data_IF_577008789329
#
_entry.id   IF_577008789329
#
_cell.length_a   1.000
_cell.length_b   1.000
_cell.length_c   1.000
_cell.angle_alpha   90.00
_cell.angle_beta   90.00
_cell.angle_gamma   90.00
#
_symmetry.space_group_name_H-M   'P 1'
#
loop_
_entity.id
_entity.type
_entity.pdbx_description
1 polymer ?
#
# COMPACT_ATOMS: atom_id res chain seq x y z
N UNK A 1 -41.19 -6.04 3.58
CA UNK A 1 -40.21 -5.02 3.86
C UNK A 1 -39.95 -4.12 2.69
N UNK A 2 -39.77 -2.96 3.02
CA UNK A 2 -40.07 -2.14 1.19
C UNK A 2 -38.37 -1.99 1.32
N UNK A 3 -37.57 -2.04 0.07
CA UNK A 3 -36.41 -1.72 -0.27
C UNK A 3 -35.70 -0.72 0.31
N UNK A 4 -36.25 0.40 0.81
CA UNK A 4 -35.86 1.62 1.66
C UNK A 4 -35.58 1.47 3.27
N UNK A 5 -36.45 0.46 3.95
CA UNK A 5 -36.33 0.03 4.97
C UNK A 5 -35.18 -1.05 5.19
N UNK A 6 -34.74 -1.93 4.32
CA UNK A 6 -33.79 -2.76 3.80
C UNK A 6 -32.21 -1.79 4.15
N UNK A 7 -32.52 -1.02 3.36
CA UNK A 7 -31.38 -0.20 3.20
C UNK A 7 -31.19 0.95 4.40
N UNK A 8 -31.73 1.33 4.61
CA UNK A 8 -31.87 1.89 5.98
C UNK A 8 -31.06 1.06 7.20
N UNK A 9 -32.20 0.18 7.21
CA UNK A 9 -31.11 -1.23 8.30
C UNK A 9 -30.31 -1.19 7.78
N UNK A 10 -29.63 -1.61 6.87
CA UNK A 10 -28.46 -2.04 6.31
C UNK A 10 -27.59 -0.91 7.25
N UNK A 11 -27.73 0.26 6.53
CA UNK A 11 -27.15 1.51 6.85
C UNK A 11 -26.40 1.91 8.39
N UNK A 12 -27.69 1.06 8.88
CA UNK A 12 -27.77 0.97 10.57
C UNK A 12 -26.39 0.82 11.10
N UNK A 13 -26.40 -0.78 10.06
CA UNK A 13 -25.44 -1.88 10.91
C UNK A 13 -24.09 -1.25 10.59
N UNK A 14 -23.53 -0.64 9.60
CA UNK A 14 -22.52 -0.39 9.40
C UNK A 14 -22.22 0.66 9.91
N UNK A 15 -22.93 1.62 10.59
CA UNK A 15 -22.85 2.55 11.73
C UNK A 15 -22.49 2.13 13.01
N UNK A 16 -22.88 1.34 13.38
CA UNK A 16 -22.86 0.03 14.95
C UNK A 16 -21.57 -0.55 14.21
N UNK A 17 -20.99 -1.01 13.34
CA UNK A 17 -19.90 -1.79 12.43
C UNK A 17 -18.50 -0.73 13.46
N UNK A 18 -18.53 0.49 12.52
CA UNK A 18 -18.01 1.32 12.30
C UNK A 18 -17.53 2.32 14.00
N UNK A 19 -18.80 1.99 14.80
CA UNK A 19 -18.40 2.54 16.26
C UNK A 19 -17.65 0.84 16.91
N UNK A 20 -18.51 -0.18 16.59
CA UNK A 20 -17.08 -1.10 16.90
C UNK A 20 -16.16 -1.41 17.01
N UNK A 21 -15.34 -0.63 15.53
CA UNK A 21 -14.21 -1.05 15.12
C UNK A 21 -13.41 0.00 15.84
N UNK A 22 -14.08 1.26 15.88
CA UNK A 22 -13.03 2.54 16.21
C UNK A 22 -13.11 2.63 18.00
N UNK A 23 -13.46 1.57 18.61
CA UNK A 23 -13.79 1.90 20.12
C UNK A 23 -12.85 -0.18 20.36
N UNK A 24 -12.84 -0.49 19.61
CA UNK A 24 -11.54 -1.71 20.06
C UNK A 24 -10.56 -1.47 20.45
N UNK A 25 -9.79 -2.22 21.05
CA UNK A 25 -8.36 -2.29 21.22
C UNK A 25 -7.47 -2.47 20.35
N UNK A 26 -7.77 -2.01 19.31
CA UNK A 26 -6.73 -1.97 18.17
C UNK A 26 -7.12 -0.79 17.25
N UNK A 27 -7.51 0.13 18.09
CA UNK A 27 -7.78 1.47 17.30
C UNK A 27 -6.16 2.95 17.01
N UNK A 28 -5.30 2.13 17.80
CA UNK A 28 -4.32 3.05 17.60
C UNK A 28 -3.69 2.03 16.50
N UNK A 29 -4.12 0.83 16.20
CA UNK A 29 -3.11 0.11 14.80
C UNK A 29 -3.95 0.74 13.89
N UNK A 30 -5.58 1.04 13.95
CA UNK A 30 -6.05 1.76 13.13
C UNK A 30 -5.44 2.99 12.77
N UNK A 31 -5.40 3.68 13.25
CA UNK A 31 -4.97 5.12 13.52
C UNK A 31 -3.81 5.24 12.67
N UNK A 32 -3.09 4.50 13.18
CA UNK A 32 -1.54 4.40 12.42
C UNK A 32 -1.53 4.14 10.82
N UNK A 33 -2.33 3.00 10.36
CA UNK A 33 -2.54 2.87 9.24
C UNK A 33 -3.30 3.80 8.42
N UNK A 34 -4.36 4.89 9.11
CA UNK A 34 -4.72 5.78 8.34
C UNK A 34 -3.28 6.94 8.69
N UNK A 35 -3.19 7.34 8.96
CA UNK A 35 -1.76 8.17 9.15
C UNK A 35 -0.77 8.36 8.23
N UNK A 36 -0.97 7.08 7.69
CA UNK A 36 -0.16 6.54 6.58
C UNK A 36 -0.45 7.36 4.59
N UNK A 37 -2.00 7.88 4.99
CA UNK A 37 -2.39 8.54 4.19
C UNK A 37 -1.67 9.64 3.82
N UNK A 38 -1.51 10.30 4.91
CA UNK A 38 -0.83 12.06 5.17
C UNK A 38 0.76 11.42 4.28
N UNK A 39 1.68 10.58 4.99
CA UNK A 39 3.00 9.90 4.37
C UNK A 39 2.75 9.52 2.73
N UNK A 40 1.88 9.08 2.63
CA UNK A 40 1.49 8.71 0.81
C UNK A 40 1.57 9.75 0.03
N UNK A 41 0.78 10.66 0.51
CA UNK A 41 0.19 11.94 0.29
C UNK A 41 1.52 13.13 -0.27
N UNK A 42 2.55 12.50 0.88
CA UNK A 42 3.32 13.16 0.50
C UNK A 42 4.51 12.71 -0.79
N UNK A 43 4.57 11.59 -1.25
CA UNK A 43 5.66 10.86 -2.34
C UNK A 43 4.46 11.07 -3.53
N UNK A 44 3.20 11.11 -3.43
CA UNK A 44 2.33 11.13 -4.54
C UNK A 44 2.24 12.56 -5.24
N UNK A 45 2.29 13.18 -4.09
CA UNK A 45 2.82 15.24 -4.78
C UNK A 45 3.78 15.33 -5.33
N UNK A 46 5.02 14.37 -4.87
CA UNK A 46 6.16 14.89 -5.56
C UNK A 46 6.28 13.73 -6.55
N UNK A 47 5.90 12.72 -6.81
CA UNK A 47 5.86 11.79 -7.95
C UNK A 47 5.36 12.12 -8.97
N UNK A 48 3.82 13.11 -8.73
CA UNK A 48 3.29 13.99 -9.83
C UNK A 48 3.64 14.72 -10.42
N UNK A 49 4.70 16.09 -9.35
CA UNK A 49 5.24 16.88 -10.01
C UNK A 49 6.36 16.63 -10.93
N UNK A 50 6.56 15.93 -10.96
CA UNK A 50 8.40 15.10 -11.17
C UNK A 50 7.67 14.44 -12.78
N UNK A 51 6.82 13.20 -12.73
CA UNK A 51 6.69 12.51 -14.03
C UNK A 51 5.18 12.23 -14.52
N UNK A 52 4.49 13.06 -13.70
CA UNK A 52 3.21 13.41 -14.31
C UNK A 52 2.39 12.14 -14.52
N UNK A 53 2.43 10.68 -13.66
CA UNK A 53 1.64 10.00 -13.62
C UNK A 53 0.82 9.76 -12.80
N UNK A 54 -0.11 9.56 -13.13
CA UNK A 54 -1.75 9.84 -12.24
C UNK A 54 -2.26 8.85 -11.53
N UNK A 55 -1.14 7.50 -11.82
CA UNK A 55 -2.10 6.35 -11.11
C UNK A 55 -2.00 6.05 -9.29
N UNK A 56 -0.89 6.86 -8.84
CA UNK A 56 -0.57 7.31 -7.21
C UNK A 56 -1.52 7.90 -7.10
N UNK A 57 -2.81 8.41 -7.12
CA UNK A 57 -4.04 9.28 -7.27
C UNK A 57 -5.23 8.11 -7.00
N UNK A 58 -4.96 6.89 -7.99
CA UNK A 58 -5.85 6.28 -8.27
C UNK A 58 -5.65 5.37 -6.83
N UNK A 59 -4.84 4.58 -6.16
CA UNK A 59 -3.71 3.86 -5.36
C UNK A 59 -4.14 4.64 -4.28
N UNK A 60 -4.43 5.65 -4.06
CA UNK A 60 -4.58 6.27 -2.76
C UNK A 60 -5.84 5.97 -2.43
N UNK A 61 -6.81 6.42 -3.33
CA UNK A 61 -8.38 6.38 -3.56
C UNK A 61 -8.70 4.96 -3.31
N UNK A 62 -8.20 3.87 -3.63
CA UNK A 62 -8.13 2.77 -3.11
C UNK A 62 -7.72 2.00 -1.77
N UNK A 63 -6.68 2.79 -1.22
CA UNK A 63 -6.47 2.79 0.46
C UNK A 63 -7.53 3.37 1.22
N UNK A 64 -7.52 4.53 1.01
CA UNK A 64 -9.01 4.87 1.76
C UNK A 64 -10.01 4.55 2.16
N UNK A 65 -10.52 3.89 0.98
CA UNK A 65 -11.72 2.82 0.61
C UNK A 65 -11.45 1.67 1.42
N UNK A 66 -10.50 0.83 0.92
CA UNK A 66 -10.20 -0.02 2.10
C UNK A 66 -10.21 -0.30 3.85
N UNK A 67 -9.64 1.29 3.68
CA UNK A 67 -10.34 1.43 5.68
C UNK A 67 -11.50 1.77 5.85
N UNK A 68 -11.96 2.68 4.74
CA UNK A 68 -13.82 2.84 5.08
C UNK A 68 -13.93 1.81 5.25
N UNK A 69 -13.95 0.94 3.99
CA UNK A 69 -14.74 -0.54 4.19
C UNK A 69 -14.27 -1.57 5.37
N UNK A 70 -13.04 -1.77 5.67
CA UNK A 70 -12.75 -2.23 7.33
C UNK A 70 -13.05 -1.83 8.31
N UNK A 71 -13.44 -0.87 8.62
CA UNK A 71 -14.78 0.12 9.97
C UNK A 71 -16.40 -0.61 9.57
N UNK A 72 -16.22 -0.52 8.08
CA UNK A 72 -17.41 -1.08 8.08
C UNK A 72 -18.02 -2.53 8.27
N UNK A 73 -16.97 -3.36 8.53
CA UNK A 73 -17.04 -4.96 8.67
C UNK A 73 -17.05 -5.78 7.55
N UNK A 74 -16.68 -4.45 6.05
CA UNK A 74 -17.08 -5.33 4.60
C UNK A 74 -15.73 -5.34 4.27
N UNK A 75 -15.14 -6.73 5.11
CA UNK A 75 -13.74 -7.48 4.99
C UNK A 75 -13.18 -7.87 3.85
N UNK A 76 -13.94 -8.11 2.93
CA UNK A 76 -13.98 -8.52 0.99
C UNK A 76 -14.00 -7.91 0.69
N UNK A 77 -14.68 -6.44 0.75
CA UNK A 77 -14.29 -5.18 -0.04
C UNK A 77 -12.95 -4.47 0.65
N UNK A 78 -12.60 -4.38 2.05
CA UNK A 78 -11.40 -3.98 2.48
C UNK A 78 -10.26 -4.60 1.61
N UNK A 79 -10.27 -6.35 2.00
CA UNK A 79 -9.13 -6.73 1.15
C UNK A 79 -8.90 -6.40 -0.01
N UNK A 80 -9.79 -6.47 -1.10
CA UNK A 80 -10.04 -5.83 -2.81
C UNK A 80 -9.27 -4.75 -2.95
N UNK A 81 -10.25 -3.70 -1.95
CA UNK A 81 -9.43 -2.42 -2.58
C UNK A 81 -8.02 -2.55 -1.74
N UNK A 82 -7.68 -2.97 -0.83
CA UNK A 82 -6.22 -3.04 -0.40
C UNK A 82 -5.22 -3.56 -1.20
N UNK A 83 -5.51 -5.08 -1.52
CA UNK A 83 -5.11 -5.76 -2.85
C UNK A 83 -5.12 -4.71 -4.00
N UNK A 84 -5.86 -3.80 -4.47
CA UNK A 84 -5.85 -2.91 -5.68
C UNK A 84 -4.85 -1.91 -5.25
N UNK A 85 -5.06 -1.33 -4.26
CA UNK A 85 -3.81 -0.30 -3.85
C UNK A 85 -2.63 -1.33 -3.74
N UNK A 86 -1.96 -1.88 -3.24
CA UNK A 86 -0.88 -2.38 -3.75
C UNK A 86 -0.26 -2.57 -4.97
N UNK A 87 -1.45 -2.95 -6.07
CA UNK A 87 -0.64 -3.35 -7.08
C UNK A 87 -0.99 -1.91 -7.97
N UNK A 88 -1.66 -1.31 -7.95
CA UNK A 88 -1.60 0.32 -8.36
C UNK A 88 -0.46 0.77 -7.85
N UNK A 89 0.17 1.07 -6.84
CA UNK A 89 0.95 1.80 -6.25
C UNK A 89 2.48 0.57 -6.83
N UNK A 90 2.52 -0.36 -6.89
CA UNK A 90 3.76 -1.00 -7.79
C UNK A 90 3.90 -0.62 -8.95
N UNK A 91 2.68 -0.93 -9.51
CA UNK A 91 2.60 -0.61 -11.24
C UNK A 91 2.94 1.21 -11.75
N UNK A 92 2.66 1.85 -10.67
CA UNK A 92 3.33 3.24 -11.10
C UNK A 92 4.41 3.65 -10.62
N UNK A 93 5.16 2.71 -9.85
CA UNK A 93 6.38 2.97 -9.43
C UNK A 93 7.54 2.04 -10.60
N UNK A 94 6.84 1.26 -11.41
CA UNK A 94 7.19 0.09 -12.43
C UNK A 94 6.77 1.18 -13.68
N UNK A 95 5.94 1.87 -13.72
CA UNK A 95 5.51 3.37 -14.95
C UNK A 95 7.11 4.41 -15.08
N UNK A 96 7.73 4.86 -13.85
CA UNK A 96 8.10 5.58 -14.15
C UNK A 96 9.66 5.07 -14.40
N UNK A 97 9.61 3.68 -14.41
CA UNK A 97 11.10 3.23 -15.20
C UNK A 97 10.76 3.20 -16.89
N UNK A 98 9.68 3.15 -17.54
CA UNK A 98 9.11 2.85 -18.76
C UNK A 98 8.55 3.53 -19.12
N UNK A 99 8.59 4.64 -19.98
CA UNK A 99 7.71 5.64 -20.44
C UNK A 99 7.00 4.81 -22.06
N UNK A 100 7.32 3.54 -22.49
CA UNK A 100 6.40 3.05 -23.41
C UNK A 100 5.10 2.67 -22.87
N UNK A 101 5.45 1.50 -21.52
CA UNK A 101 4.42 1.08 -20.85
C UNK A 101 3.81 2.03 -20.14
N UNK A 102 3.97 3.18 -19.52
CA UNK A 102 3.50 3.86 -19.25
C UNK A 102 2.49 4.75 -20.89
N UNK A 103 2.95 4.99 -21.75
CA UNK A 103 1.96 5.58 -23.17
C UNK A 103 1.20 4.61 -23.35
N UNK A 104 1.11 3.32 -23.28
CA UNK A 104 0.29 2.37 -23.81
C UNK A 104 -0.40 2.07 -23.12
N UNK A 105 -0.61 2.13 -21.33
CA UNK A 105 -1.51 1.92 -20.25
C UNK A 105 -2.30 2.91 -20.23
N UNK A 106 -1.60 4.23 -20.80
CA UNK A 106 -2.69 5.35 -20.73
C UNK A 106 -3.50 5.39 -22.24
N UNK A 107 -3.04 4.55 -22.73
CA UNK A 107 -3.83 4.67 -24.38
C UNK A 107 -4.95 2.92 -24.29
N UNK A 108 -5.25 2.39 -22.54
CA UNK A 108 -6.37 1.49 -22.74
C UNK A 108 -5.27 -0.22 -23.43
N UNK A 109 -3.97 0.45 -23.81
CA UNK A 109 -3.28 -1.06 -24.78
C UNK A 109 -2.55 -1.97 -23.70
N UNK A 110 -2.63 -1.76 -22.72
CA UNK A 110 -1.89 -2.58 -21.45
C UNK A 110 -2.76 -2.33 -20.02
N UNK A 111 -2.68 -3.34 -19.65
CA UNK A 111 -3.57 -3.40 -18.48
C UNK A 111 -2.16 -3.97 -17.27
N UNK A 112 -2.74 -3.85 -16.22
CA UNK A 112 -1.75 -3.26 -14.95
C UNK A 112 -1.77 -5.39 -14.87
N UNK A 113 -0.25 -5.94 -14.83
CA UNK A 113 -0.07 -7.53 -14.59
C UNK A 113 0.74 -7.35 -13.43
N UNK A 114 0.46 -7.83 -12.14
CA UNK A 114 0.99 -8.55 -11.07
C UNK A 114 2.09 -9.19 -11.72
N UNK A 115 1.99 -10.37 -12.27
CA UNK A 115 3.40 -10.93 -12.76
C UNK A 115 4.64 -10.61 -13.06
N UNK A 116 3.92 -9.19 -13.85
CA UNK A 116 5.41 -8.51 -14.57
C UNK A 116 6.11 -7.36 -13.21
N UNK A 117 5.33 -6.97 -11.97
CA UNK A 117 5.60 -6.93 -10.70
C UNK A 117 6.65 -7.23 -10.12
N UNK A 118 6.31 -8.59 -9.99
CA UNK A 118 7.61 -9.57 -8.85
C UNK A 118 7.84 -10.43 -9.93
N UNK A 119 7.90 -10.36 -11.60
CA UNK A 119 9.33 -10.63 -12.08
C UNK A 119 10.43 -10.91 -11.38
N UNK A 120 11.13 -11.85 -11.60
CA UNK A 120 12.88 -11.87 -11.02
C UNK A 120 13.99 -11.69 -11.62
N UNK A 121 13.77 -11.12 -12.93
CA UNK A 121 14.46 -10.69 -13.90
C UNK A 121 14.96 -9.34 -14.17
N UNK A 122 13.22 -8.95 -14.02
CA UNK A 122 12.51 -7.73 -14.80
C UNK A 122 12.00 -6.52 -14.04
N UNK A 123 11.28 -7.27 -12.71
CA UNK A 123 10.42 -6.77 -11.85
C UNK A 123 10.94 -5.88 -11.40
N UNK A 124 9.91 -5.42 -10.05
CA UNK A 124 10.37 -4.05 -9.65
C UNK A 124 11.31 -4.38 -8.11
N UNK A 125 11.21 -5.76 -8.06
CA UNK A 125 12.42 -6.09 -6.87
C UNK A 125 13.30 -7.22 -7.18
N UNK A 126 13.68 -7.46 -8.76
CA UNK A 126 14.87 -8.02 -9.12
C UNK A 126 16.12 -7.04 -9.12
N UNK A 127 17.31 -7.96 -8.93
CA UNK A 127 18.48 -7.40 -8.65
C UNK A 127 19.42 -6.56 -9.21
N UNK A 128 18.31 -6.65 -10.92
CA UNK A 128 18.76 -5.52 -11.92
C UNK A 128 18.29 -4.41 -11.66
N UNK A 129 16.82 -4.61 -11.35
CA UNK A 129 16.03 -3.28 -10.94
C UNK A 129 16.94 -2.73 -9.76
N UNK A 130 17.12 -2.75 -8.58
CA UNK A 130 17.41 -2.77 -7.31
C UNK A 130 18.79 -2.15 -7.36
N UNK A 131 19.63 -2.83 -8.09
CA UNK A 131 21.00 -2.06 -8.40
C UNK A 131 21.12 -0.93 -9.31
N UNK A 132 20.17 -0.93 -10.27
CA UNK A 132 20.06 0.60 -10.82
C UNK A 132 19.72 1.81 -10.17
N UNK A 133 18.68 1.48 -9.00
CA UNK A 133 18.73 2.92 -8.36
C UNK A 133 19.08 2.52 -6.76
N UNK A 134 19.00 1.71 -5.92
CA UNK A 134 19.59 1.94 -4.91
C UNK A 134 20.35 0.34 -4.53
N UNK A 135 22.01 0.39 -4.64
CA UNK A 135 22.50 -1.29 -5.17
C UNK A 135 22.87 -2.00 -3.40
N UNK A 136 22.83 -0.79 -2.83
CA UNK A 136 23.11 -1.12 -1.19
C UNK A 136 22.01 -1.85 -0.56
N UNK A 137 20.47 -2.09 -1.25
CA UNK A 137 19.77 -2.40 -0.44
C UNK A 137 19.09 -3.87 -1.43
N UNK A 138 20.13 -4.50 -2.51
CA UNK A 138 19.62 -5.23 -3.45
C UNK A 138 19.75 -6.76 -2.19
N UNK A 139 20.10 -7.19 -1.09
CA UNK A 139 19.59 -7.84 -0.20
C UNK A 139 18.63 -7.87 0.33
N UNK A 140 18.10 -6.96 0.56
CA UNK A 140 16.62 -6.95 0.96
C UNK A 140 15.39 -7.27 -0.07
N UNK A 141 15.88 -6.97 -1.15
CA UNK A 141 14.91 -6.99 -2.24
C UNK A 141 14.44 -8.25 -2.40
N UNK A 142 14.86 -9.51 -2.34
CA UNK A 142 14.22 -10.67 -1.93
C UNK A 142 13.20 -10.99 -0.66
N UNK A 143 13.67 -10.34 0.19
CA UNK A 143 12.24 -10.59 1.33
C UNK A 143 11.41 -9.69 0.89
N UNK A 144 11.86 -8.41 0.62
CA UNK A 144 10.42 -7.62 0.06
C UNK A 144 9.67 -8.52 -1.03
N UNK A 145 10.16 -8.93 -1.96
CA UNK A 145 9.18 -9.67 -2.91
C UNK A 145 8.36 -10.79 -2.26
N UNK A 146 9.51 -11.77 -1.54
CA UNK A 146 8.52 -12.76 -0.75
C UNK A 146 7.29 -12.12 -0.34
N UNK A 147 7.83 -11.04 0.91
CA UNK A 147 6.44 -10.29 1.54
C UNK A 147 5.63 -9.93 0.69
N UNK A 148 5.66 -9.02 -0.19
CA UNK A 148 4.68 -8.67 -1.31
C UNK A 148 3.52 -9.86 -2.12
N UNK A 149 4.25 -10.83 -2.31
CA UNK A 149 4.07 -12.23 -2.92
C UNK A 149 2.52 -12.70 -2.03
N UNK A 150 3.71 -13.08 -0.53
CA UNK A 150 2.43 -13.60 0.66
C UNK A 150 1.24 -12.30 0.89
N UNK A 151 1.38 -11.35 1.08
CA UNK A 151 0.27 -9.84 1.18
C UNK A 151 -0.78 -10.05 -0.13
N UNK A 152 0.12 -9.87 -1.34
CA UNK A 152 -0.86 -10.31 -2.46
C UNK A 152 -1.59 -11.44 -2.33
N UNK A 153 -1.02 -12.28 -2.11
CA UNK A 153 -1.83 -14.10 -2.26
C UNK A 153 -3.33 -13.87 -0.77
N UNK A 154 -2.55 -13.22 0.47
CA UNK A 154 -3.86 -13.14 1.45
C UNK A 154 -4.80 -12.42 1.16
N UNK A 155 -4.72 -11.30 0.87
CA UNK A 155 -5.60 -10.57 -0.21
C UNK A 155 -6.88 -11.08 -1.25
N UNK A 156 -6.00 -11.56 -1.65
CA UNK A 156 -6.56 -12.45 -2.69
C UNK A 156 -7.48 -13.57 -2.26
N UNK A 157 -7.34 -14.37 -1.62
CA UNK A 157 -7.98 -15.16 -0.69
C UNK A 157 -9.24 -14.73 -0.16
N UNK A 158 -9.69 -13.08 -0.05
CA UNK A 158 -10.80 -12.87 0.37
C UNK A 158 -11.64 -12.30 -0.94
N UNK A 159 -10.87 -12.01 -2.04
CA UNK A 159 -11.45 -11.60 -3.35
C UNK A 159 -12.35 -13.01 -4.02
N UNK A 160 -11.74 -14.11 -4.02
CA UNK A 160 -11.68 -15.14 -4.60
C UNK A 160 -12.87 -16.05 -3.50
N UNK A 161 -12.90 -15.63 -2.58
CA UNK A 161 -13.51 -16.60 -2.22
C UNK A 161 -13.50 -17.81 -1.36
N UNK A 162 -12.75 -18.05 -0.79
CA UNK A 162 -11.26 -19.33 -0.47
C UNK A 162 -12.30 -19.39 0.97
N UNK A 163 -12.35 -20.62 1.46
CA UNK A 163 -13.11 -21.11 2.44
C UNK A 163 -12.50 -20.52 3.91
N UNK A 164 -11.65 -20.04 4.40
CA UNK A 164 -10.84 -19.83 5.12
C UNK A 164 -11.34 -17.95 4.99
N UNK A 165 -11.96 -17.56 4.47
CA UNK A 165 -12.33 -16.14 4.16
C UNK A 165 -13.86 -15.81 4.23
N UNK A 166 -14.66 -17.31 3.44
CA UNK A 166 -15.83 -17.31 3.84
C UNK A 166 -16.22 -17.29 4.98
N UNK A 167 -15.79 -17.53 6.34
CA UNK A 167 -16.08 -17.80 7.63
C UNK A 167 -16.23 -16.28 8.30
N UNK A 168 -15.63 -15.16 8.12
CA UNK A 168 -15.80 -13.57 8.22
C UNK A 168 -16.03 -13.05 7.86
N UNK A 169 -17.05 -13.40 6.47
CA UNK A 169 -17.78 -12.71 5.27
C UNK A 169 -18.96 -13.12 5.80
N UNK A 170 -20.06 -11.75 6.37
CA UNK A 170 -21.18 -12.58 6.76
C UNK A 170 -22.07 -11.20 6.38
N UNK A 171 -23.47 -11.80 6.54
CA UNK A 171 -24.57 -10.82 5.48
C UNK A 171 -25.56 -10.90 6.32
N UNK A 172 -26.22 -9.76 7.14
CA UNK A 172 -25.24 -8.20 6.79
C UNK A 172 -24.18 -8.82 7.70
N UNK A 173 -23.07 -7.56 7.54
CA UNK A 173 -21.66 -7.09 7.98
C UNK A 173 -21.49 -7.42 9.20
N UNK A 174 -20.46 -8.21 10.19
CA UNK A 174 -20.93 -7.80 11.51
C UNK A 174 -19.38 -7.85 11.62
N UNK A 175 -19.01 -6.93 13.13
CA UNK A 175 -17.61 -6.60 13.25
C UNK A 175 -17.03 -8.06 13.71
N UNK A 176 -15.53 -8.75 13.21
CA UNK A 176 -14.94 -9.61 13.54
C UNK A 176 -13.62 -9.13 14.27
N UNK A 177 -13.10 -9.41 15.06
CA UNK A 177 -12.03 -8.53 15.42
C UNK A 177 -11.01 -9.28 15.12
N UNK A 178 -10.70 -10.76 14.96
CA UNK A 178 -9.60 -11.46 13.86
C UNK A 178 -9.63 -11.10 12.42
N UNK A 179 -10.58 -10.68 11.39
CA UNK A 179 -10.45 -10.10 10.51
C UNK A 179 -10.08 -8.69 10.39
N UNK A 180 -10.62 -7.67 11.33
CA UNK A 180 -10.38 -6.52 11.41
C UNK A 180 -8.54 -6.43 12.11
N UNK A 181 -8.10 -6.97 12.82
CA UNK A 181 -6.67 -7.24 13.40
C UNK A 181 -6.14 -7.71 11.91
N UNK A 182 -6.29 -8.93 10.97
CA UNK A 182 -5.52 -9.26 10.15
C UNK A 182 -5.60 -8.28 8.66
N UNK A 183 -6.85 -7.14 8.66
CA UNK A 183 -6.77 -6.59 8.00
C UNK A 183 -5.57 -5.50 8.11
N UNK A 184 -5.46 -4.74 9.40
CA UNK A 184 -4.74 -3.67 10.06
C UNK A 184 -3.30 -4.91 10.00
N UNK A 185 -2.97 -5.90 9.87
CA UNK A 185 -1.41 -6.70 9.93
C UNK A 185 -1.13 -6.64 8.12
N UNK A 186 -2.33 -6.99 7.23
CA UNK A 186 -1.94 -6.44 6.14
C UNK A 186 -1.48 -5.61 5.47
N UNK A 187 -2.45 -3.90 6.35
CA UNK A 187 -2.24 -3.10 5.80
C UNK A 187 -0.71 -2.29 5.93
N UNK A 188 0.06 -2.57 7.14
CA UNK A 188 1.34 -2.57 8.00
C UNK A 188 1.92 -2.87 7.11
N UNK A 189 1.97 -4.29 6.37
CA UNK A 189 2.94 -4.67 5.35
C UNK A 189 3.01 -4.39 4.10
N UNK A 190 1.81 -3.95 3.78
CA UNK A 190 1.63 -3.20 2.56
C UNK A 190 2.41 -1.85 3.04
N UNK A 191 2.02 -1.31 4.26
CA UNK A 191 2.91 0.24 4.28
C UNK A 191 4.64 0.15 3.65
N UNK A 192 4.86 -1.65 4.42
CA UNK A 192 6.64 -1.31 4.54
C UNK A 192 6.78 -1.61 3.51
N UNK A 193 6.38 -2.37 2.23
CA UNK A 193 6.33 -2.56 0.94
C UNK A 193 6.60 -0.95 0.11
N UNK A 194 5.75 -0.77 0.22
CA UNK A 194 5.22 0.86 -0.73
C UNK A 194 6.83 1.68 -0.01
N UNK A 195 6.82 2.04 1.08
CA UNK A 195 7.86 2.74 1.37
C UNK A 195 9.35 2.43 1.24
N UNK A 196 9.17 1.00 1.38
CA UNK A 196 11.17 0.83 0.61
C UNK A 196 11.10 0.93 -0.95
N UNK A 197 9.58 0.30 -1.73
CA UNK A 197 9.62 0.52 -2.89
C UNK A 197 9.68 2.28 -3.52
N UNK A 198 9.34 2.98 -2.79
CA UNK A 198 9.88 4.44 -2.94
C UNK A 198 10.84 4.77 -2.36
N UNK A 199 11.72 4.23 -1.30
CA UNK A 199 13.16 4.81 -1.06
C UNK A 199 13.85 4.09 -2.27
N UNK A 200 14.10 3.16 -2.50
CA UNK A 200 15.10 2.83 -3.72
C UNK A 200 14.50 3.26 -4.57
N UNK A 201 13.09 3.28 -5.17
CA UNK A 201 13.08 4.04 -6.53
C UNK A 201 13.62 6.08 -6.62
N UNK A 202 13.02 6.32 -5.67
CA UNK A 202 12.90 7.95 -6.03
C UNK A 202 14.10 8.55 -4.76
N UNK A 203 14.39 8.30 -3.40
CA UNK A 203 15.44 8.77 -2.50
C UNK A 203 16.23 9.55 -3.07
N UNK A 204 17.54 9.12 -4.26
CA UNK A 204 17.98 9.84 -5.11
C UNK A 204 18.01 10.73 -5.92
N UNK A 205 16.64 10.79 -6.10
CA UNK A 205 16.31 11.66 -6.76
C UNK A 205 15.60 13.01 -6.27
N UNK A 206 15.11 12.90 -5.11
CA UNK A 206 14.94 13.59 -4.33
C UNK A 206 15.88 14.85 -3.98
N UNK A 207 15.78 16.37 -3.68
CA UNK A 207 16.46 17.10 -3.69
C UNK A 207 17.07 17.21 -2.23
N UNK A 208 18.33 17.36 -1.77
CA UNK A 208 18.59 17.11 -0.36
C UNK A 208 18.03 17.79 0.60
N UNK A 209 17.44 19.65 0.50
CA UNK A 209 17.06 20.18 0.78
C UNK A 209 15.45 19.60 1.12
N UNK A 210 15.13 18.99 0.29
CA UNK A 210 13.25 18.05 0.69
C UNK A 210 13.49 16.59 1.07
N UNK A 211 14.86 16.62 1.59
CA UNK A 211 14.61 14.56 2.35
C UNK A 211 14.20 14.81 3.34
N UNK A 212 14.09 16.15 4.33
CA UNK A 212 13.60 16.26 5.57
C UNK A 212 12.09 15.97 5.76
N UNK A 213 11.29 16.31 4.70
CA UNK A 213 10.03 16.29 4.17
C UNK A 213 9.81 14.84 4.35
N UNK A 214 10.44 14.29 4.40
CA UNK A 214 10.45 12.38 4.02
C UNK A 214 10.74 12.03 5.58
N UNK A 215 12.04 12.48 5.72
CA UNK A 215 12.68 11.28 6.89
C UNK A 215 12.24 10.84 7.80
N UNK A 216 11.03 11.61 8.79
CA UNK A 216 10.33 10.96 9.33
C UNK A 216 9.75 9.97 9.04
N UNK A 217 8.95 9.74 8.33
CA UNK A 217 7.98 8.48 7.46
C UNK A 217 9.18 7.40 7.12
N UNK A 218 10.09 7.64 6.68
CA UNK A 218 11.37 6.88 6.24
C UNK A 218 11.94 5.94 7.54
N UNK A 219 12.63 6.65 8.46
CA UNK A 219 12.85 6.24 9.82
C UNK A 219 12.04 5.82 10.53
N UNK A 220 10.91 5.97 10.76
CA UNK A 220 9.46 4.94 11.13
C UNK A 220 9.64 3.66 10.71
N UNK A 221 9.86 3.45 9.16
CA UNK A 221 9.07 2.43 8.38
C UNK A 221 10.48 1.53 8.27
N UNK A 222 11.35 2.40 7.48
CA UNK A 222 13.06 1.61 7.32
C UNK A 222 14.06 2.03 8.05
N UNK A 223 14.02 2.59 9.06
CA UNK A 223 15.11 2.70 9.87
C UNK A 223 16.24 1.87 10.70
N UNK A 224 15.48 0.58 10.55
CA UNK A 224 15.96 -0.90 10.92
C UNK A 224 17.04 -1.06 10.38
N UNK A 225 16.44 -0.67 8.79
CA UNK A 225 17.98 -0.99 7.87
C UNK A 225 19.20 -0.15 7.98
N UNK A 226 20.16 -0.93 8.06
CA UNK A 226 21.26 -0.02 8.10
C UNK A 226 21.76 1.07 6.52
N UNK A 227 21.26 0.42 5.85
CA UNK A 227 21.40 0.84 4.29
C UNK A 227 20.90 2.44 4.45
N UNK A 228 19.75 2.13 4.88
CA UNK A 228 19.03 3.37 4.98
C UNK A 228 19.45 4.78 6.20
N UNK A 229 19.41 4.06 7.24
CA UNK A 229 20.38 5.12 7.87
C UNK A 229 21.38 5.40 7.87
N UNK A 230 22.59 4.52 7.36
CA UNK A 230 23.64 4.89 7.11
C UNK A 230 23.48 6.52 5.34
N UNK A 231 22.46 6.25 4.40
CA UNK A 231 22.41 7.04 3.48
C UNK A 231 21.94 8.25 4.38
N UNK A 232 20.93 7.99 5.28
CA UNK A 232 20.15 9.65 5.61
C UNK A 232 21.34 10.41 6.43
N UNK A 233 21.94 9.46 7.02
CA UNK A 233 23.23 10.25 8.05
C UNK A 233 24.06 11.27 7.32
N UNK A 234 24.69 10.26 5.97
CA UNK A 234 26.00 10.71 4.81
C UNK A 234 25.24 11.92 4.74
N UNK A 235 23.76 12.29 4.24
CA UNK A 235 23.15 13.73 3.52
C UNK A 235 23.20 14.78 4.62
N UNK A 236 22.80 14.25 5.85
CA UNK A 236 22.96 15.48 7.08
C UNK A 236 24.16 15.70 7.52
N UNK A 237 25.42 14.86 6.93
CA UNK A 237 26.77 15.22 7.36
C UNK A 237 27.52 16.08 5.98
N UNK A 238 26.74 16.34 5.40
CA UNK A 238 27.05 17.03 3.90
C UNK A 238 26.61 18.53 4.15
N UNK A 239 25.78 18.89 5.00
CA UNK A 239 24.84 20.68 5.40
C UNK A 239 25.21 20.78 6.39
N UNK A 240 26.40 20.45 6.92
CA UNK A 240 27.40 21.23 8.16
C UNK A 240 28.75 21.47 7.68
#
# INVERSE_FOLDING_TARGET
MDCTDLYLKINHNLQENIQASLSSSHYTLFANANAFIDDYGLWQKWIAEKYGIEIFSLALSEYETALLFAVQSLYKQAFSSLRAYLEHTLFGIQLTTNLLQYLNWKQDAQDVYWSQIVDLDSGLFSSNCTSAFFSELCASSKLILDLAKRVYRECSQFTHGNYSAWEVIKYPPVYDEKAFVKFLDEAESIKYIIEYSFFIRFIKEIPKEKITDFESQIRESLGHLKEVTDYLSMINEDEK
#
